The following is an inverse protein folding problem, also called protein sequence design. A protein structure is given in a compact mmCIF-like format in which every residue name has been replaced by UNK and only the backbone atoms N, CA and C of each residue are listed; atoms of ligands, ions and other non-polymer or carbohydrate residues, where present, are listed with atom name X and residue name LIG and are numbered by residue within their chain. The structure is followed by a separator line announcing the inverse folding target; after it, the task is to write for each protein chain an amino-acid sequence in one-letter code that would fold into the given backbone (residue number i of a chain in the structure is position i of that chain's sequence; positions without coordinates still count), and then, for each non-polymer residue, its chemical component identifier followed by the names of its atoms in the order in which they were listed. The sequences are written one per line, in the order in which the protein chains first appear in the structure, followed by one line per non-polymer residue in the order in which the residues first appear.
data_IF_074900256580
#
_entry.id   IF_074900256580
#
_cell.length_a   1.000
_cell.length_b   1.000
_cell.length_c   1.000
_cell.angle_alpha   90.00
_cell.angle_beta   90.00
_cell.angle_gamma   90.00
#
_symmetry.space_group_name_H-M   'P 1'
#
loop_
_entity.id
_entity.type
_entity.pdbx_description
1 polymer ?
#
# COMPACT_ATOMS: atom_id res chain seq x y z
N UNK A 1 -4.69 -5.77 14.54
CA UNK A 1 -4.06 -6.24 13.84
C UNK A 1 -3.54 -4.74 12.66
N UNK A 2 -2.00 -5.10 12.61
CA UNK A 2 -1.81 -4.07 12.26
C UNK A 2 -1.87 -3.88 10.85
N UNK A 3 -2.69 -2.57 9.99
CA UNK A 3 -3.25 -2.87 8.59
C UNK A 3 -2.12 -3.12 8.29
N UNK A 4 -1.17 -2.40 8.31
CA UNK A 4 0.27 -2.93 7.63
C UNK A 4 0.92 -3.85 7.40
N UNK A 5 0.75 -4.98 8.39
CA UNK A 5 1.16 -6.49 8.26
C UNK A 5 0.27 -7.27 7.53
N UNK A 6 -1.03 -6.86 7.77
CA UNK A 6 -2.17 -7.79 7.00
C UNK A 6 -2.05 -7.57 5.54
N UNK A 7 -1.71 -6.14 4.91
CA UNK A 7 -1.68 -6.37 3.52
C UNK A 7 -0.29 -6.95 2.84
N UNK A 8 0.92 -6.79 3.66
CA UNK A 8 1.87 -7.67 2.84
C UNK A 8 1.82 -9.03 2.74
N UNK A 9 0.67 -9.45 3.61
CA UNK A 9 0.44 -10.83 3.75
C UNK A 9 -0.61 -11.41 2.16
N UNK A 10 -1.60 -9.97 2.32
CA UNK A 10 -2.60 -10.40 1.44
C UNK A 10 -1.13 -10.13 -0.24
N UNK A 11 -0.94 -9.57 -0.52
CA UNK A 11 0.27 -9.25 -1.63
C UNK A 11 1.21 -10.24 -1.79
N UNK A 12 1.92 -10.96 -0.47
CA UNK A 12 2.32 -12.25 -0.75
C UNK A 12 1.29 -13.13 -1.70
N UNK A 13 0.27 -13.51 -1.15
CA UNK A 13 -1.16 -14.63 -1.11
C UNK A 13 -1.35 -14.25 -2.77
N UNK A 14 -1.15 -12.90 -2.78
CA UNK A 14 -1.56 -12.69 -4.37
C UNK A 14 -1.12 -13.74 -5.75
N UNK A 15 -2.01 -14.07 -6.33
CA UNK A 15 -1.22 -15.26 -7.48
C UNK A 15 -0.70 -14.65 -8.96
N UNK A 16 -1.19 -13.51 -8.85
CA UNK A 16 -1.36 -12.88 -10.19
C UNK A 16 -0.88 -11.17 -10.25
N UNK A 17 -0.47 -10.94 -11.35
CA UNK A 17 0.06 -9.26 -11.20
C UNK A 17 -0.77 -8.75 -10.93
N UNK A 18 -0.41 -7.62 -10.07
CA UNK A 18 -0.87 -6.22 -9.75
C UNK A 18 -1.25 -5.16 -10.94
N UNK A 19 -1.96 -5.58 -11.74
CA UNK A 19 -2.28 -4.88 -12.51
C UNK A 19 -3.95 -4.81 -13.26
N UNK A 20 -4.44 -3.13 -13.40
CA UNK A 20 -5.85 -3.23 -13.81
C UNK A 20 -5.87 -2.75 -15.26
N UNK A 21 -6.73 -3.03 -16.26
CA UNK A 21 -7.26 -2.28 -17.20
C UNK A 21 -6.96 -1.00 -17.68
N UNK A 22 -7.40 -0.25 -16.65
CA UNK A 22 -7.43 1.00 -16.60
C UNK A 22 -6.15 1.69 -16.73
N UNK A 23 -5.16 1.15 -16.46
CA UNK A 23 -4.12 1.90 -16.43
C UNK A 23 -3.32 1.62 -17.86
N UNK A 24 -4.68 1.18 -18.68
CA UNK A 24 -3.23 1.11 -19.96
C UNK A 24 -2.96 2.19 -20.77
N UNK A 25 -2.11 2.78 -21.20
CA UNK A 25 -1.79 4.18 -21.81
C UNK A 25 -1.83 5.20 -20.52
N UNK A 26 -1.88 5.12 -19.30
CA UNK A 26 -1.32 6.07 -18.82
C UNK A 26 0.21 6.12 -18.27
N UNK A 27 -0.03 7.06 -17.99
CA UNK A 27 1.84 7.35 -17.62
C UNK A 27 1.54 7.02 -16.00
N UNK A 28 2.38 6.68 -15.32
CA UNK A 28 3.10 6.26 -13.78
C UNK A 28 2.60 7.34 -13.20
N UNK A 29 2.18 8.82 -13.47
CA UNK A 29 1.91 9.73 -12.74
C UNK A 29 0.32 9.55 -12.72
N UNK A 30 0.04 9.06 -14.12
CA UNK A 30 -1.83 9.08 -13.75
C UNK A 30 -2.20 8.06 -13.35
N UNK A 31 -1.35 6.84 -13.39
CA UNK A 31 -2.05 5.17 -12.35
C UNK A 31 -1.86 5.75 -10.72
N UNK A 32 -0.79 6.63 -10.08
CA UNK A 32 -0.82 6.85 -8.98
C UNK A 32 -1.85 7.61 -9.02
N UNK A 33 -2.18 8.54 -9.54
CA UNK A 33 -3.00 9.94 -9.09
C UNK A 33 -4.54 9.35 -9.22
N UNK A 34 -4.59 8.43 -10.18
CA UNK A 34 -5.66 7.87 -10.06
C UNK A 34 -6.58 6.73 -9.44
N UNK A 35 -5.14 6.10 -8.80
CA UNK A 35 -5.58 4.95 -7.32
C UNK A 35 -5.69 6.40 -6.38
N UNK A 36 -4.70 6.96 -5.76
CA UNK A 36 -4.63 7.92 -4.90
C UNK A 36 -6.44 8.83 -4.61
N UNK A 37 -6.95 9.34 -6.03
CA UNK A 37 -8.16 9.93 -5.77
C UNK A 37 -9.13 8.74 -5.60
N UNK A 38 -9.02 7.43 -6.12
CA UNK A 38 -10.15 6.61 -5.75
C UNK A 38 -10.56 6.36 -4.62
N UNK A 39 -9.18 6.25 -4.07
CA UNK A 39 -9.24 5.58 -2.08
C UNK A 39 -9.14 6.96 -1.17
N UNK A 40 -8.23 7.79 -1.47
CA UNK A 40 -8.72 9.16 -0.54
C UNK A 40 -9.09 10.78 -1.41
N UNK A 41 -9.82 10.58 -2.10
CA UNK A 41 -10.20 11.61 -3.20
C UNK A 41 -11.01 11.63 -2.30
N UNK A 42 -11.44 12.99 -1.91
CA UNK A 42 -12.45 14.01 -1.72
C UNK A 42 -14.03 14.67 -2.69
N UNK A 43 -14.69 13.89 -3.19
CA UNK A 43 -15.34 14.51 -4.50
C UNK A 43 -16.96 14.49 -4.68
N UNK A 44 -17.58 15.46 -5.38
CA UNK A 44 -18.51 14.75 -5.12
C UNK A 44 -19.22 13.73 -5.82
N UNK A 45 -18.82 12.61 -5.79
CA UNK A 45 -19.10 11.44 -6.73
C UNK A 45 -20.33 10.92 -5.51
N UNK A 46 -21.65 9.88 -5.74
CA UNK A 46 -22.36 9.20 -4.59
C UNK A 46 -21.15 8.47 -3.79
N UNK A 47 -21.40 8.59 -2.50
CA UNK A 47 -20.96 7.33 -1.37
C UNK A 47 -20.39 5.82 -2.01
N UNK A 48 -22.17 5.64 -2.98
CA UNK A 48 -21.73 4.03 -3.50
C UNK A 48 -20.55 3.94 -4.79
N UNK A 49 -20.02 5.15 -5.47
CA UNK A 49 -19.81 4.85 -6.47
C UNK A 49 -17.57 5.12 -6.06
N UNK A 50 -17.78 6.18 -4.64
CA UNK A 50 -16.34 6.06 -3.91
C UNK A 50 -16.40 4.94 -3.15
N UNK A 51 -17.11 3.97 -2.78
CA UNK A 51 -16.69 2.88 -2.09
C UNK A 51 -16.47 1.44 -3.24
N UNK A 52 -17.05 2.30 -4.34
CA UNK A 52 -16.87 0.58 -5.75
C UNK A 52 -15.49 1.11 -5.58
N UNK A 53 -15.00 2.20 -6.22
CA UNK A 53 -13.75 2.71 -7.04
C UNK A 53 -12.47 2.40 -5.81
N UNK A 54 -12.74 2.73 -4.53
CA UNK A 54 -12.00 2.14 -2.88
C UNK A 54 -11.81 0.82 -3.07
N UNK A 55 -13.09 -0.19 -2.93
CA UNK A 55 -12.95 -1.58 -3.47
C UNK A 55 -11.94 -1.74 -4.44
N UNK A 56 -12.29 -1.43 -5.56
CA UNK A 56 -11.32 -1.72 -6.89
C UNK A 56 -10.02 -1.99 -6.55
N UNK A 57 -9.35 -0.35 -6.19
CA UNK A 57 -8.12 0.22 -6.23
C UNK A 57 -7.13 0.14 -5.09
N UNK A 58 -8.01 -0.64 -3.99
CA UNK A 58 -7.49 -0.65 -2.56
C UNK A 58 -6.07 -2.34 -2.54
N UNK A 59 -6.15 -2.97 -3.76
CA UNK A 59 -5.11 -3.71 -3.60
C UNK A 59 -3.49 -3.11 -4.09
N UNK A 60 -3.79 -1.86 -4.84
CA UNK A 60 -2.82 -1.32 -5.25
C UNK A 60 -1.96 -0.05 -4.38
N UNK A 61 -3.11 -0.22 -2.88
CA UNK A 61 -2.41 1.05 -1.75
C UNK A 61 -1.34 0.10 -1.11
N UNK A 62 -0.18 0.95 -1.43
CA UNK A 62 1.06 0.65 -0.87
C UNK A 62 1.93 1.67 0.13
N UNK A 63 1.89 1.39 1.31
CA UNK A 63 2.74 2.55 2.51
C UNK A 63 2.41 3.33 2.66
N UNK A 64 0.98 3.34 2.57
CA UNK A 64 -0.11 4.30 3.37
C UNK A 64 -0.22 3.70 4.68
N UNK A 65 0.14 2.72 5.49
CA UNK A 65 0.05 2.28 5.99
C UNK A 65 -1.54 1.63 6.35
N UNK A 66 -1.97 1.63 5.31
CA UNK A 66 -3.76 1.08 5.53
C UNK A 66 -4.44 1.35 6.78
N UNK A 67 -4.13 2.92 6.60
CA UNK A 67 -5.05 3.31 7.36
C UNK A 67 -5.04 4.50 8.49
N UNK A 68 -3.74 4.58 9.34
CA UNK A 68 -3.42 5.40 10.98
C UNK A 68 -1.87 6.21 11.12
N UNK A 69 -1.35 6.51 9.87
CA UNK A 69 -0.19 7.28 10.71
C UNK A 69 0.88 8.46 9.74
N UNK A 70 0.01 8.23 8.28
CA UNK A 70 1.11 9.40 6.92
C UNK A 70 0.05 10.01 6.57
N UNK A 71 -0.81 10.94 7.80
CA UNK A 71 -0.95 11.89 6.67
C UNK A 71 -0.15 12.81 5.34
N UNK A 72 -1.11 12.39 4.39
CA UNK A 72 -0.12 13.18 3.40
C UNK A 72 1.27 12.54 2.60
N UNK A 73 0.62 11.80 2.56
CA UNK A 73 1.49 10.29 1.67
C UNK A 73 0.73 9.57 0.39
N UNK A 74 0.79 9.15 -0.67
CA UNK A 74 0.57 7.91 -1.24
C UNK A 74 1.45 7.33 -1.75
N UNK A 75 1.23 5.68 -1.68
CA UNK A 75 2.46 4.72 -2.53
C UNK A 75 1.40 3.94 -3.26
N UNK A 76 1.52 3.72 -4.11
CA UNK A 76 1.22 2.13 -5.03
C UNK A 76 1.65 1.62 -5.40
N UNK A 77 1.42 0.27 -5.44
CA UNK A 77 2.28 -0.79 -5.98
C UNK A 77 1.29 -0.93 -7.29
N UNK A 78 2.49 -1.43 -8.71
CA UNK A 78 1.87 -2.10 -9.88
C UNK A 78 2.69 -2.68 -10.23
N UNK A 79 2.22 -4.07 -10.67
CA UNK A 79 3.28 -5.04 -11.47
C UNK A 79 2.25 -5.60 -12.87
N UNK A 80 3.16 -5.22 -13.92
CA UNK A 80 2.83 -5.31 -14.94
C UNK A 80 2.85 -6.44 -15.51
N UNK A 81 4.17 -6.82 -15.18
CA UNK A 81 4.02 -8.43 -15.44
C UNK A 81 4.76 -9.36 -14.02
N UNK A 82 5.04 -10.86 -14.32
CA UNK A 82 5.30 -11.63 -13.12
C UNK A 82 6.71 -10.71 -12.98
N UNK A 83 7.59 -10.27 -13.64
CA UNK A 83 9.10 -9.92 -13.13
C UNK A 83 9.35 -8.81 -12.65
N UNK A 84 8.63 -7.91 -12.40
CA UNK A 84 9.20 -6.50 -12.36
C UNK A 84 7.77 -6.13 -11.47
N UNK A 85 7.93 -5.54 -10.32
CA UNK A 85 7.63 -4.38 -9.59
C UNK A 85 7.88 -2.89 -9.50
N UNK A 86 6.64 -2.04 -9.79
CA UNK A 86 7.05 -0.56 -10.01
C UNK A 86 6.17 -0.32 -8.43
N UNK A 87 6.81 0.83 -7.25
CA UNK A 87 6.07 1.46 -6.33
C UNK A 87 6.44 2.75 -7.03
N UNK A 88 5.10 3.05 -7.05
CA UNK A 88 5.14 4.69 -7.04
C UNK A 88 4.59 5.61 -6.34
N UNK A 89 5.45 6.67 -5.44
CA UNK A 89 5.25 7.05 -4.72
C UNK A 89 5.11 8.66 -4.45
N UNK A 90 4.30 9.81 -4.43
CA UNK A 90 4.53 10.94 -4.01
C UNK A 90 3.61 11.88 -2.64
N UNK A 91 4.68 12.41 -2.17
CA UNK A 91 4.84 12.96 -0.78
C UNK A 91 3.82 14.16 -0.75
N UNK A 92 2.24 14.07 0.43
CA UNK A 92 1.13 15.40 -0.34
C UNK A 92 0.93 16.14 0.83
N UNK A 93 2.47 17.24 1.21
CA UNK A 93 2.10 17.93 2.70
C UNK A 93 0.72 17.93 2.99
N UNK A 94 0.38 16.84 4.67
CA UNK A 94 -0.81 16.92 5.24
C UNK A 94 -1.23 18.58 5.94
N UNK A 95 0.32 19.70 6.18
CA UNK A 95 0.45 20.07 6.98
C UNK A 95 0.86 22.07 6.47
N UNK A 96 0.78 21.75 5.32
CA UNK A 96 0.93 22.86 4.74
C UNK A 96 -0.34 22.94 3.43
N UNK A 97 -1.05 23.98 3.84
CA UNK A 97 -1.94 24.77 2.31
C UNK A 97 -1.34 24.90 1.31
N UNK A 98 -0.45 24.17 1.28
CA UNK A 98 0.70 24.52 -0.25
C UNK A 98 0.38 23.68 -1.10
N UNK A 99 -0.07 23.73 -2.21
CA UNK A 99 -1.23 23.33 -3.14
C UNK A 99 -0.27 22.40 -4.05
N UNK A 100 0.47 21.90 -3.63
CA UNK A 100 1.59 21.27 -4.92
C UNK A 100 2.08 19.95 -4.53
N UNK A 101 2.25 18.67 -5.18
CA UNK A 101 2.51 17.31 -4.52
C UNK A 101 4.45 17.52 -4.34
N UNK A 102 4.85 16.77 -3.71
CA UNK A 102 6.49 16.94 -3.74
C UNK A 102 6.80 16.12 -5.08
N UNK A 103 8.38 16.01 -4.91
CA UNK A 103 8.52 15.10 -6.28
C UNK A 103 7.98 13.71 -6.56
N UNK A 104 7.48 13.65 -7.58
CA UNK A 104 7.07 12.02 -7.68
C UNK A 104 8.46 11.18 -8.13
N UNK A 105 8.19 10.09 -7.16
CA UNK A 105 9.74 9.14 -7.24
C UNK A 105 8.74 7.92 -7.47
N UNK A 106 9.34 7.29 -8.65
CA UNK A 106 9.41 5.74 -9.04
C UNK A 106 10.30 4.83 -8.74
N UNK A 107 10.55 3.82 -8.01
CA UNK A 107 11.08 2.57 -7.52
C UNK A 107 11.07 1.58 -8.35
N UNK A 108 11.64 0.78 -9.04
CA UNK A 108 11.63 -0.35 -10.00
C UNK A 108 12.34 -1.40 -9.37
N UNK A 109 11.53 -2.52 -9.04
CA UNK A 109 12.43 -3.70 -8.21
C UNK A 109 11.99 -5.20 -9.40
N UNK A 110 12.44 -6.08 -8.62
CA UNK A 110 12.28 -7.76 -9.32
C UNK A 110 11.38 -7.86 -8.54
N UNK A 111 9.86 -8.58 -8.89
CA UNK A 111 9.17 -9.29 -8.45
C UNK A 111 9.10 -9.72 -7.09
N UNK A 112 10.42 -10.90 -7.44
CA UNK A 112 11.01 -11.58 -6.37
C UNK A 112 11.59 -11.12 -5.18
N UNK A 113 12.29 -10.09 -5.57
CA UNK A 113 13.16 -9.20 -4.68
C UNK A 113 12.14 -8.47 -3.64
N UNK A 114 10.82 -8.19 -4.06
CA UNK A 114 9.94 -7.66 -3.08
C UNK A 114 9.11 -7.89 -2.24
N UNK A 115 8.76 -9.68 -3.16
CA UNK A 115 8.31 -10.75 -2.12
C UNK A 115 9.31 -11.41 -1.11
N UNK A 116 10.64 -11.27 -1.19
CA UNK A 116 11.43 -11.80 -0.37
C UNK A 116 11.48 -11.10 0.98
N UNK A 117 11.71 -9.31 0.87
CA UNK A 117 11.50 -8.12 1.50
C UNK A 117 10.24 -8.87 2.19
N UNK A 118 9.15 -8.84 1.37
CA UNK A 118 7.84 -8.86 2.49
C UNK A 118 7.62 -10.28 3.48
N UNK A 119 8.38 -11.26 2.76
CA UNK A 119 8.39 -12.61 4.10
C UNK A 119 9.22 -12.29 4.47
N UNK A 120 10.50 -11.00 4.93
CA UNK A 120 11.60 -11.18 5.56
C UNK A 120 10.74 -10.42 6.74
N UNK A 121 10.33 -9.35 6.49
CA UNK A 121 8.99 -8.20 7.57
C UNK A 121 7.97 -8.97 8.26
N UNK A 122 7.31 -9.79 7.26
CA UNK A 122 6.51 -10.75 7.96
C UNK A 122 6.92 -11.92 9.08
N UNK A 123 8.19 -12.39 8.54
CA UNK A 123 8.88 -13.14 9.50
C UNK A 123 9.45 -13.17 10.39
N UNK A 124 9.81 -11.46 10.33
CA UNK A 124 10.00 -10.60 11.96
C UNK A 124 9.26 -10.33 12.35
N UNK A 125 8.33 -10.06 12.11
CA UNK A 125 6.89 -9.40 13.06
C UNK A 125 6.72 -10.25 13.84
N UNK A 126 6.33 -11.74 13.30
CA UNK A 126 5.79 -12.88 13.84
C UNK A 126 6.55 -13.33 14.96
N UNK A 127 8.16 -13.36 14.52
CA UNK A 127 8.75 -13.60 15.91
C UNK A 127 8.69 -12.66 16.85
N UNK A 128 8.68 -11.14 16.94
CA UNK A 128 8.98 -10.41 17.71
C UNK A 128 7.60 -10.32 18.50
N UNK A 129 6.41 -10.73 17.43
CA UNK A 129 5.15 -10.62 18.57
C UNK A 129 4.75 -11.73 19.55
N UNK A 130 5.22 -12.97 18.96
CA UNK A 130 5.61 -13.89 19.62
C UNK A 130 6.41 -13.62 21.23
N UNK A 131 7.65 -13.16 20.81
CA UNK A 131 8.27 -12.95 22.14
C UNK A 131 7.90 -11.78 22.85
N UNK A 132 6.91 -10.75 22.78
CA UNK A 132 6.07 -10.34 23.51
C UNK A 132 4.96 -10.32 23.77
N UNK A 133 4.26 -11.68 23.25
CA UNK A 133 3.29 -12.00 24.02
C UNK A 133 3.17 -12.12 25.38
N UNK A 134 2.65 -11.91 26.31
CA UNK A 134 2.83 -12.62 27.66
C UNK A 134 2.73 -13.96 27.65
N UNK A 135 3.64 -14.78 28.51
CA UNK A 135 3.43 -16.29 28.56
C UNK A 135 2.47 -16.33 29.87
N UNK A 136 1.68 -16.43 30.00
CA UNK A 136 0.28 -16.81 31.06
C UNK A 136 0.79 -17.78 31.93
N UNK A 137 1.58 -17.54 33.17
CA UNK A 137 2.19 -18.62 33.39
C UNK A 137 3.26 -18.11 34.52
N UNK A 138 3.81 -16.88 34.71
CA UNK A 138 4.67 -16.79 35.84
C UNK A 138 3.76 -15.79 36.95
N UNK A 139 2.57 -16.36 37.36
CA UNK A 139 2.66 -15.98 39.18
C UNK A 139 3.51 -16.25 39.69
N UNK A 140 4.39 -14.84 39.91
CA UNK A 140 5.45 -15.04 41.41
C UNK A 140 5.00 -15.14 42.65
N UNK A 141 5.38 -16.20 42.98
CA UNK A 141 5.07 -16.49 44.37
C UNK A 141 6.17 -15.89 45.41
#
# INVERSE_FOLDING_TARGET
MYGAYCGFKELLDNPHPLWDESFDGLSREQIHDLVRNAIYGDDERSMEAILADSQRYREFDFLTNWGEQFDGFASVIVQEDDHTTTILHRPHSAWTRQRQPGPFVVAICSTMGLRNACCGLIEWFDREAARLTPTEGRTKR
#
